data_IF_418679893868
#
_entry.id   IF_418679893868
#
_cell.length_a   1.000
_cell.length_b   1.000
_cell.length_c   1.000
_cell.angle_alpha   90.00
_cell.angle_beta   90.00
_cell.angle_gamma   90.00
#
_symmetry.space_group_name_H-M   'P 1'
#
loop_
_entity.id
_entity.type
_entity.pdbx_description
1 polymer ?
#
# COMPACT_ATOMS: atom_id res chain seq x y z
N UNK A 1 1.39 -10.62 22.98
CA UNK A 1 -0.21 -9.43 21.91
C UNK A 1 0.29 -9.35 21.09
N UNK A 2 -0.75 -10.02 20.29
CA UNK A 2 -0.93 -9.73 19.15
C UNK A 2 -1.37 -8.71 18.04
N UNK A 3 -0.28 -7.62 17.87
CA UNK A 3 -0.58 -6.63 16.54
C UNK A 3 -0.88 -6.79 15.45
N UNK A 4 -1.90 -5.97 14.51
CA UNK A 4 -1.89 -6.53 13.09
C UNK A 4 -1.75 -4.95 12.29
N UNK A 5 -1.34 -5.13 11.28
CA UNK A 5 -0.99 -4.13 10.09
C UNK A 5 -2.11 -3.73 9.77
N UNK A 6 -3.15 -2.21 10.18
CA UNK A 6 -4.10 -1.64 9.28
C UNK A 6 -3.79 -0.93 8.42
N UNK A 7 -2.93 0.05 8.07
CA UNK A 7 -2.18 0.74 7.18
C UNK A 7 -1.21 1.42 7.43
N UNK A 8 -0.67 2.47 7.19
CA UNK A 8 0.12 3.01 6.97
C UNK A 8 0.17 5.14 6.71
N UNK A 9 0.97 6.03 8.29
CA UNK A 9 0.49 6.80 7.96
C UNK A 9 1.57 7.20 7.06
N UNK A 10 1.99 8.60 6.19
CA UNK A 10 2.83 8.80 4.88
C UNK A 10 2.58 10.26 5.20
N UNK A 11 3.79 11.01 5.81
CA UNK A 11 3.81 12.40 6.26
C UNK A 11 2.93 12.74 7.24
N UNK A 12 2.30 13.89 7.46
CA UNK A 12 1.32 14.01 8.30
C UNK A 12 -0.10 13.97 7.96
N UNK A 13 0.12 13.92 6.54
CA UNK A 13 -1.59 14.25 6.09
C UNK A 13 -2.25 13.08 5.37
N UNK A 14 -1.17 12.03 4.87
CA UNK A 14 -1.73 10.67 4.08
C UNK A 14 -2.16 9.51 4.70
N UNK A 15 -2.83 8.90 4.99
CA UNK A 15 -3.06 7.82 5.25
C UNK A 15 -3.72 6.78 4.33
N UNK A 16 -3.09 5.53 4.38
CA UNK A 16 -3.33 4.28 3.71
C UNK A 16 -3.99 3.56 4.58
N UNK A 17 -5.53 2.62 4.10
CA UNK A 17 -6.03 2.00 4.76
C UNK A 17 -6.38 0.84 3.70
N UNK A 18 -5.61 -0.66 4.45
CA UNK A 18 -5.91 -1.38 3.95
C UNK A 18 -7.01 -2.01 3.26
N UNK A 19 -7.71 -2.25 4.05
CA UNK A 19 -9.12 -3.18 4.02
C UNK A 19 -9.97 -2.91 2.99
N UNK A 20 -9.77 -1.30 3.22
CA UNK A 20 -10.54 -0.75 2.07
C UNK A 20 -9.96 -0.20 0.92
N UNK A 21 -8.32 -0.90 0.98
CA UNK A 21 -7.67 -0.21 -0.69
C UNK A 21 -8.19 1.35 -0.81
N UNK A 22 -7.36 1.94 -0.11
CA UNK A 22 -7.45 3.46 0.12
C UNK A 22 -6.43 3.98 0.51
N UNK A 23 -5.79 5.10 -0.16
CA UNK A 23 -5.38 6.20 0.04
C UNK A 23 -6.30 7.56 0.10
N UNK A 24 -5.97 8.39 1.28
CA UNK A 24 -6.51 10.07 1.27
C UNK A 24 -5.50 10.75 2.02
N UNK A 25 -5.71 11.93 1.52
CA UNK A 25 -5.37 12.90 2.17
C UNK A 25 -5.99 14.47 2.99
N UNK A 26 -6.40 14.16 4.17
CA UNK A 26 -6.66 15.25 5.27
C UNK A 26 -6.03 16.18 5.48
N UNK A 27 -6.19 17.27 4.88
CA UNK A 27 -5.56 18.47 5.07
C UNK A 27 -6.36 19.69 6.06
N UNK A 28 -5.01 19.84 6.58
CA UNK A 28 -5.96 21.12 8.02
C UNK A 28 -5.44 21.59 9.22
N UNK A 29 -5.10 22.75 9.14
CA UNK A 29 -4.78 23.31 10.15
C UNK A 29 -5.89 23.80 11.18
N UNK A 30 -5.55 23.27 12.68
CA UNK A 30 -6.12 23.77 14.02
C UNK A 30 -6.72 25.23 13.51
N UNK A 31 -6.29 25.71 12.80
CA UNK A 31 -6.61 27.48 12.40
C UNK A 31 -7.41 28.01 11.18
N UNK A 32 -7.89 26.08 10.47
CA UNK A 32 -8.14 26.71 9.06
C UNK A 32 -9.89 26.02 9.27
N UNK A 33 -11.06 26.97 8.67
CA UNK A 33 -12.44 26.86 8.93
C UNK A 33 -12.49 25.24 8.05
N UNK A 34 -11.87 25.10 6.35
CA UNK A 34 -11.78 24.22 5.82
C UNK A 34 -10.99 23.62 5.77
N UNK A 35 -11.63 21.63 5.46
CA UNK A 35 -10.61 20.65 5.34
C UNK A 35 -10.95 20.70 3.86
N UNK A 36 -9.64 20.24 3.16
CA UNK A 36 -9.48 19.42 2.09
C UNK A 36 -9.19 17.96 1.95
N UNK A 37 -9.94 17.44 1.61
CA UNK A 37 -10.41 15.97 1.44
C UNK A 37 -9.92 15.37 -0.10
N UNK A 38 -8.90 14.80 -0.51
CA UNK A 38 -8.72 13.87 -1.52
C UNK A 38 -8.98 12.52 -1.22
N UNK A 39 -9.26 11.68 -1.68
CA UNK A 39 -9.20 10.11 -1.71
C UNK A 39 -8.67 9.43 -2.91
N UNK A 40 -7.96 8.37 -3.13
CA UNK A 40 -8.07 7.22 -4.55
C UNK A 40 -8.17 6.22 -3.88
N UNK A 41 -8.27 5.39 -5.06
CA UNK A 41 -8.75 3.57 -4.43
C UNK A 41 -7.73 3.19 -5.27
N UNK A 42 -7.51 1.93 -4.91
CA UNK A 42 -6.43 0.91 -5.48
C UNK A 42 -7.53 -0.24 -6.20
N UNK A 43 -6.69 -1.10 -6.74
CA UNK A 43 -7.09 -1.89 -7.33
C UNK A 43 -6.28 -3.51 -7.03
N UNK A 44 -6.55 -4.54 -6.76
CA UNK A 44 -6.25 -5.47 -5.93
C UNK A 44 -4.10 -5.80 -6.21
N UNK A 45 -4.31 -5.47 -7.53
CA UNK A 45 -2.69 -5.63 -7.63
C UNK A 45 -1.76 -4.26 -7.10
N UNK A 46 -2.53 -3.10 -7.60
CA UNK A 46 -2.13 -1.75 -6.66
C UNK A 46 -1.78 -1.95 -5.65
N UNK A 47 -3.09 -2.19 -4.85
CA UNK A 47 -2.69 -2.68 -3.59
C UNK A 47 -1.48 -3.77 -2.80
N UNK A 48 -1.49 -4.76 -3.35
CA UNK A 48 -0.52 -5.41 -3.04
C UNK A 48 0.92 -5.32 -3.72
N UNK A 49 1.15 -4.47 -4.54
CA UNK A 49 2.21 -4.00 -5.37
C UNK A 49 2.47 -3.03 -4.11
N UNK A 50 1.97 -2.50 -3.93
CA UNK A 50 2.17 -0.79 -2.87
C UNK A 50 2.39 -1.11 -1.31
N UNK A 51 1.03 -2.41 -0.85
CA UNK A 51 2.16 -2.67 0.19
C UNK A 51 3.20 -3.52 0.54
N UNK A 52 3.38 -4.17 -0.41
CA UNK A 52 5.04 -4.96 -0.71
C UNK A 52 6.05 -3.63 -0.55
N UNK A 53 6.04 -2.77 -1.23
CA UNK A 53 6.69 -1.78 -1.36
C UNK A 53 7.29 -1.04 0.03
N UNK A 54 5.79 -0.82 0.75
CA UNK A 54 6.11 -0.06 2.10
C UNK A 54 6.55 -0.96 2.78
N UNK A 55 6.47 -2.31 2.80
CA UNK A 55 7.17 -3.49 4.04
C UNK A 55 8.50 -3.60 3.35
N UNK A 56 8.85 -3.90 2.54
CA UNK A 56 10.06 -4.23 1.74
C UNK A 56 11.07 -3.38 1.32
N UNK A 57 10.53 -2.36 0.48
CA UNK A 57 11.64 -1.35 -0.30
C UNK A 57 11.89 -0.08 0.32
N UNK A 58 11.63 -0.40 1.72
CA UNK A 58 11.94 1.38 2.38
C UNK A 58 13.40 1.70 2.38
N UNK A 59 14.20 0.71 2.70
CA UNK A 59 15.68 0.56 3.20
C UNK A 59 16.40 -0.08 2.15
N UNK A 60 16.13 -0.85 1.53
CA UNK A 60 16.67 -1.26 0.08
C UNK A 60 15.71 -1.44 -1.01
N UNK A 61 15.98 -1.58 -2.34
CA UNK A 61 15.38 -1.93 -3.42
C UNK A 61 15.29 -2.80 -3.36
N UNK A 62 13.44 -3.30 -3.92
CA UNK A 62 12.63 -4.90 -4.12
C UNK A 62 12.97 -5.04 -5.47
N UNK A 63 13.69 -5.83 -5.69
CA UNK A 63 13.89 -6.27 -7.34
C UNK A 63 12.92 -6.84 -8.10
N UNK A 64 12.96 -6.63 -9.83
CA UNK A 64 11.84 -7.07 -10.32
C UNK A 64 11.69 -8.51 -10.18
N UNK A 65 12.42 -9.38 -10.09
CA UNK A 65 11.82 -10.40 -10.08
C UNK A 65 11.36 -10.67 -8.61
N UNK A 66 11.99 -10.55 -7.76
CA UNK A 66 10.93 -10.36 -6.25
C UNK A 66 9.70 -9.63 -6.48
N UNK A 67 9.43 -8.79 -7.33
CA UNK A 67 7.96 -8.21 -7.72
C UNK A 67 7.38 -9.31 -8.32
N UNK A 68 7.63 -9.95 -9.13
CA UNK A 68 7.34 -10.95 -10.21
C UNK A 68 6.53 -11.97 -9.37
N UNK A 69 7.39 -12.70 -8.41
CA UNK A 69 7.12 -13.78 -7.41
C UNK A 69 5.93 -13.28 -6.03
N UNK A 70 6.05 -12.19 -5.39
CA UNK A 70 5.30 -11.50 -4.71
C UNK A 70 3.94 -11.43 -5.33
N UNK A 71 4.12 -9.89 -5.88
CA UNK A 71 2.95 -9.66 -6.62
C UNK A 71 1.89 -10.35 -7.28
N UNK A 72 2.80 -10.85 -8.35
CA UNK A 72 1.77 -11.89 -9.49
C UNK A 72 1.42 -13.01 -8.94
N UNK A 73 2.83 -14.24 -9.04
CA UNK A 73 2.72 -15.06 -9.25
C UNK A 73 2.66 -16.09 -7.82
N UNK A 74 2.63 -15.67 -6.80
CA UNK A 74 2.11 -16.09 -5.86
C UNK A 74 0.46 -15.73 -5.50
N UNK A 75 -0.14 -15.01 -6.14
CA UNK A 75 -1.53 -15.08 -6.75
C UNK A 75 -2.03 -15.55 -7.99
N UNK A 76 -1.22 -16.47 -8.41
CA UNK A 76 -1.98 -17.27 -9.40
C UNK A 76 -1.96 -16.41 -10.70
N UNK A 77 -1.21 -14.98 -11.10
CA UNK A 77 -1.49 -13.97 -12.17
C UNK A 77 -0.09 -14.14 -12.45
N UNK A 78 0.16 -14.11 -14.01
CA UNK A 78 0.94 -13.99 -14.56
C UNK A 78 1.72 -12.91 -14.66
N UNK A 79 3.39 -12.56 -13.94
CA UNK A 79 4.48 -11.32 -14.35
C UNK A 79 4.53 -11.31 -16.07
N UNK A 80 4.64 -9.97 -16.31
CA UNK A 80 5.32 -9.33 -16.96
C UNK A 80 6.11 -7.94 -16.59
N UNK A 81 7.33 -7.52 -17.51
CA UNK A 81 7.49 -6.26 -17.38
C UNK A 81 6.56 -5.07 -17.99
N UNK A 82 5.90 -5.60 -18.99
CA UNK A 82 4.58 -4.59 -19.34
C UNK A 82 3.72 -4.12 -18.28
N UNK A 83 3.32 -5.39 -17.35
CA UNK A 83 2.45 -5.61 -16.37
C UNK A 83 2.73 -4.32 -15.61
N UNK A 84 4.25 -4.77 -14.87
CA UNK A 84 4.91 -3.66 -13.70
C UNK A 84 4.78 -2.53 -14.22
N UNK A 85 4.99 -1.86 -15.30
CA UNK A 85 5.09 -0.76 -15.79
C UNK A 85 3.78 -0.34 -15.95
N UNK A 86 2.63 -0.86 -16.30
CA UNK A 86 1.34 -0.30 -16.53
C UNK A 86 1.05 -0.12 -14.80
N UNK A 87 1.01 -0.93 -14.40
CA UNK A 87 0.51 -0.87 -12.24
C UNK A 87 1.48 0.09 -11.89
N UNK A 88 2.66 -0.25 -12.15
CA UNK A 88 3.52 1.60 -11.40
C UNK A 88 3.10 2.56 -11.88
N UNK A 89 3.02 2.73 -13.26
CA UNK A 89 2.69 4.21 -13.56
C UNK A 89 1.57 4.71 -13.07
N UNK A 90 0.20 3.96 -13.34
CA UNK A 90 -0.73 4.19 -13.05
C UNK A 90 -0.95 3.89 -11.10
N UNK A 91 0.12 3.29 -10.59
CA UNK A 91 0.18 3.42 -9.59
C UNK A 91 1.01 5.23 -8.86
N UNK A 92 2.09 5.41 -9.28
CA UNK A 92 2.12 6.50 -9.22
C UNK A 92 1.14 7.95 -10.08
N UNK A 93 1.04 7.60 -11.05
CA UNK A 93 0.05 8.83 -11.70
C UNK A 93 -1.36 9.23 -10.45
N UNK A 94 -1.90 8.46 -9.84
CA UNK A 94 -2.91 8.19 -8.41
C UNK A 94 -1.94 8.88 -7.32
N UNK A 95 -1.05 8.78 -6.79
CA UNK A 95 -0.10 9.02 -5.98
C UNK A 95 0.44 10.16 -5.68
N UNK A 96 0.68 10.98 -7.19
CA UNK A 96 0.71 12.13 -7.53
C UNK A 96 -0.42 12.80 -7.38
N UNK A 97 -1.61 12.11 -7.65
CA UNK A 97 -3.22 13.58 -7.31
C UNK A 97 -3.19 13.41 -5.81
N UNK A 98 -2.68 12.92 -4.97
CA UNK A 98 -3.06 13.14 -3.89
C UNK A 98 -1.66 13.47 -3.24
N UNK A 99 -0.59 14.37 -3.98
CA UNK A 99 0.00 14.94 -3.85
C UNK A 99 1.38 14.47 -3.21
N UNK A 100 1.87 13.58 -3.61
CA UNK A 100 3.17 12.46 -3.33
C UNK A 100 4.19 13.00 -4.46
N UNK A 101 5.15 12.77 -4.05
CA UNK A 101 6.51 13.73 -4.98
C UNK A 101 6.47 12.31 -5.90
N UNK A 102 6.59 12.44 -7.20
CA UNK A 102 6.86 11.64 -8.50
C UNK A 102 7.79 10.52 -8.32
N UNK A 103 8.54 10.98 -7.67
CA UNK A 103 9.89 10.04 -7.20
C UNK A 103 9.44 9.08 -6.11
N UNK A 104 8.26 8.96 -5.46
CA UNK A 104 7.40 8.71 -4.19
C UNK A 104 8.14 6.66 -4.25
N UNK A 105 8.11 6.32 -5.42
CA UNK A 105 8.30 5.15 -5.75
C UNK A 105 9.62 5.32 -7.12
N UNK A 106 10.56 5.14 -6.41
CA UNK A 106 11.66 5.31 -7.25
C UNK A 106 12.57 4.25 -8.23
N UNK A 107 12.74 4.20 -9.15
CA UNK A 107 13.59 3.22 -9.92
C UNK A 107 14.94 2.86 -9.74
N UNK A 108 15.86 2.25 -9.03
CA UNK A 108 16.87 2.26 -8.98
C UNK A 108 17.75 1.15 -10.08
N UNK A 109 18.14 1.66 -11.14
CA UNK A 109 18.70 1.15 -12.55
C UNK A 109 19.34 0.19 -12.22
N UNK A 110 19.22 -0.99 -12.92
CA UNK A 110 19.87 -2.44 -12.18
C UNK A 110 19.66 -2.81 -10.85
N UNK A 111 18.66 -2.19 -10.18
CA UNK A 111 18.62 -2.18 -8.98
C UNK A 111 17.05 -2.87 -8.51
N UNK A 112 16.12 -2.35 -8.93
CA UNK A 112 14.97 -2.52 -8.91
C UNK A 112 14.00 -1.53 -8.23
N UNK A 113 13.14 -1.14 -7.25
CA UNK A 113 12.45 -0.03 -6.86
C UNK A 113 11.98 -0.06 -5.01
N UNK A 114 12.97 1.49 -4.91
CA UNK A 114 12.44 1.61 -3.40
C UNK A 114 11.59 2.75 -3.30
N UNK A 115 11.15 3.01 -2.31
CA UNK A 115 9.90 3.99 -1.71
C UNK A 115 11.17 4.91 -1.29
N UNK A 116 11.16 6.01 -1.96
CA UNK A 116 11.54 7.47 -1.65
C UNK A 116 10.79 8.27 -0.94
N UNK A 117 10.97 8.00 0.44
CA UNK A 117 10.00 9.14 0.85
C UNK A 117 10.42 8.56 2.77
N UNK A 118 10.78 9.41 3.56
CA UNK A 118 11.50 8.69 4.54
C UNK A 118 10.19 8.29 6.10
N UNK A 119 8.94 9.46 6.15
CA UNK A 119 7.81 9.44 6.77
C UNK A 119 7.24 8.48 6.66
N UNK A 120 7.44 7.03 6.52
CA UNK A 120 6.30 5.93 6.12
C UNK A 120 6.12 5.03 8.01
N UNK A 121 4.67 5.84 8.39
CA UNK A 121 4.73 4.70 9.76
C UNK A 121 3.82 4.27 9.73
N UNK A 122 3.79 2.61 9.94
CA UNK A 122 3.08 1.91 10.07
C UNK A 122 2.27 1.80 11.03
N UNK A 123 0.76 1.41 11.01
CA UNK A 123 -0.21 1.90 11.90
C UNK A 123 -0.92 0.28 12.09
N UNK A 124 -0.91 0.05 13.56
CA UNK A 124 -1.43 -1.66 14.00
C UNK A 124 -2.62 -1.36 14.64
N UNK A 125 -3.87 -2.52 14.91
CA UNK A 125 -4.41 -2.46 15.94
C UNK A 125 -4.32 -3.46 16.69
N UNK A 126 -4.46 -3.52 17.84
CA UNK A 126 -4.11 -4.52 18.92
C UNK A 126 -5.26 -5.57 18.27
N UNK A 127 -5.15 -6.89 18.56
CA UNK A 127 -5.97 -7.97 18.44
C UNK A 127 -7.23 -7.95 19.14
N UNK A 128 -6.89 -7.75 20.61
CA UNK A 128 -7.78 -7.53 21.42
C UNK A 128 -8.96 -6.58 21.46
N UNK A 129 -8.98 -6.07 20.82
CA UNK A 129 -9.65 -4.26 20.54
C UNK A 129 -10.74 -4.53 18.99
N UNK A 130 -10.57 -5.91 18.50
CA UNK A 130 -11.75 -6.11 17.81
C UNK A 130 -13.00 -6.61 18.18
N UNK A 131 -14.02 -5.98 17.29
CA UNK A 131 -15.26 -6.58 17.81
C UNK A 131 -14.76 -8.02 17.44
N UNK A 132 -15.96 -8.59 18.29
CA UNK A 132 -15.82 -10.25 17.86
C UNK A 132 -16.63 -10.87 16.85
N UNK A 133 -17.08 -9.79 16.52
CA UNK A 133 -17.61 -10.07 14.73
C UNK A 133 -16.78 -9.97 13.94
N UNK A 134 -15.76 -9.09 13.82
CA UNK A 134 -14.87 -9.00 12.99
C UNK A 134 -13.88 -10.31 12.89
N UNK A 135 -13.57 -11.51 13.59
CA UNK A 135 -12.68 -12.56 13.64
C UNK A 135 -13.28 -13.40 12.87
N UNK A 136 -14.59 -13.46 12.18
CA UNK A 136 -15.11 -14.37 11.33
C UNK A 136 -15.55 -14.38 10.08
N UNK A 137 -14.93 -13.24 9.59
CA UNK A 137 -15.04 -12.73 8.22
C UNK A 137 -13.78 -13.38 7.43
N UNK A 138 -12.78 -13.65 7.97
CA UNK A 138 -11.40 -14.30 7.81
C UNK A 138 -11.38 -15.86 7.77
N UNK A 139 -11.65 -16.61 8.50
CA UNK A 139 -11.76 -18.20 8.42
C UNK A 139 -12.28 -18.50 7.10
N UNK A 140 -13.30 -17.44 6.41
CA UNK A 140 -13.70 -18.76 5.58
C UNK A 140 -13.27 -17.89 4.17
N UNK A 141 -11.68 -17.71 4.18
CA UNK A 141 -10.80 -17.86 2.79
C UNK A 141 -10.09 -19.13 2.77
N UNK A 142 -10.10 -19.93 3.59
CA UNK A 142 -8.74 -20.64 3.85
C UNK A 142 -9.41 -22.12 3.67
N UNK A 143 -10.65 -22.26 3.77
CA UNK A 143 -11.56 -23.40 3.28
C UNK A 143 -12.16 -23.31 2.47
N UNK A 144 -11.88 -23.95 1.01
CA UNK A 144 -12.33 -24.54 0.04
C UNK A 144 -11.44 -25.32 -0.74
N UNK A 145 -10.57 -25.96 -0.59
CA UNK A 145 -10.03 -27.47 -0.90
C UNK A 145 -11.01 -28.44 -1.26
N UNK A 146 -11.95 -28.44 -2.21
CA UNK A 146 -11.95 -30.02 -3.10
C UNK A 146 -12.19 -29.92 -4.24
#
# INVERSE_FOLDING_TARGET
>A
MGYRLYGFMIGDEIHFDIANRRLYRLTGSHTEKSIAFASIYFNETMLRLFLYLLQNGRTKPVSKEELFEEVWEAHNLSPSTQRLWQVLHNLNNKLRMLGLPDDFIRNIKGRGYIVNYPDVIPVYYRMSELPAHSVKKEEKTDTLNE
#
